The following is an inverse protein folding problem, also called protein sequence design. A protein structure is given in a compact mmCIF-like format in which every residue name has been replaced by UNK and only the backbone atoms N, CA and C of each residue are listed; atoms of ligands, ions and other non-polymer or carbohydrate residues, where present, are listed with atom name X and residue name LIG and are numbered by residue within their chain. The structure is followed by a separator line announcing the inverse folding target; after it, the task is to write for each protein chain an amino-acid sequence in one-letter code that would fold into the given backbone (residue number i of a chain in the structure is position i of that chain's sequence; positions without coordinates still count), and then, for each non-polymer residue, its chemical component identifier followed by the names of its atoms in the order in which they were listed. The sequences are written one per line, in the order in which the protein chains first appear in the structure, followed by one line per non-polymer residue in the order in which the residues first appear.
data_IF_402676473414
#
_entry.id   IF_402676473414
#
_cell.length_a   1.000
_cell.length_b   1.000
_cell.length_c   1.000
_cell.angle_alpha   90.00
_cell.angle_beta   90.00
_cell.angle_gamma   90.00
#
_symmetry.space_group_name_H-M   'P 1'
#
loop_
_entity.id
_entity.type
_entity.pdbx_description
1 polymer ?
#
# COMPACT_ATOMS: atom_id res chain seq x y z
N UNK A 1 -24.26 15.06 -6.60
CA UNK A 1 -23.89 15.60 -5.08
C UNK A 1 -22.47 14.52 -5.28
N UNK A 2 -21.26 15.25 -4.82
CA UNK A 2 -20.06 14.64 -4.31
C UNK A 2 -20.34 14.79 -2.80
N UNK A 3 -19.88 13.06 -2.74
CA UNK A 3 -20.10 12.66 -1.43
C UNK A 3 -18.66 13.24 -0.49
N UNK A 4 -18.58 12.69 0.93
CA UNK A 4 -17.84 12.62 1.88
C UNK A 4 -16.67 11.55 1.58
N UNK A 5 -15.78 11.64 1.46
CA UNK A 5 -14.46 10.33 1.82
C UNK A 5 -14.31 10.64 3.31
N UNK A 6 -14.23 9.21 3.89
CA UNK A 6 -13.15 9.13 4.52
C UNK A 6 -12.44 8.54 4.73
N UNK A 7 -11.18 9.15 5.11
CA UNK A 7 -9.71 8.81 5.11
C UNK A 7 -9.36 8.15 6.65
N UNK A 8 -8.53 7.08 6.06
CA UNK A 8 -8.50 6.41 7.88
C UNK A 8 -6.87 6.90 7.78
N UNK A 9 -6.55 7.04 8.85
CA UNK A 9 -5.05 7.28 9.44
C UNK A 9 -4.36 6.45 10.91
N UNK A 10 -3.09 5.70 9.96
CA UNK A 10 -2.77 5.08 11.71
C UNK A 10 -2.11 5.47 12.66
N UNK A 11 -1.99 6.59 12.35
CA UNK A 11 -0.98 7.66 13.62
C UNK A 11 0.25 7.58 13.45
N UNK A 12 1.04 7.25 14.28
CA UNK A 12 2.65 7.11 14.71
C UNK A 12 3.56 8.23 13.64
N UNK A 13 4.73 8.34 13.25
CA UNK A 13 5.68 9.11 12.98
C UNK A 13 6.14 9.31 11.55
N UNK A 14 6.77 9.76 10.78
CA UNK A 14 6.91 9.58 9.17
C UNK A 14 5.76 8.83 8.58
N UNK A 15 5.24 10.11 8.25
CA UNK A 15 4.23 9.10 7.20
C UNK A 15 4.17 9.17 5.61
N UNK A 16 3.83 8.50 4.87
CA UNK A 16 3.82 7.80 3.43
C UNK A 16 2.40 8.52 2.86
N UNK A 17 2.37 8.90 2.09
CA UNK A 17 0.96 9.48 1.87
C UNK A 17 1.13 9.27 0.01
N UNK A 18 -0.18 9.55 -0.64
CA UNK A 18 -0.38 9.35 -1.93
C UNK A 18 0.25 10.46 -2.58
N UNK A 19 0.88 10.50 -3.58
CA UNK A 19 1.86 11.82 -4.27
C UNK A 19 0.79 12.29 -5.23
N UNK A 20 -0.47 12.02 -5.04
CA UNK A 20 -1.43 12.68 -6.18
C UNK A 20 -2.68 13.44 -5.39
N UNK A 21 -2.66 13.06 -3.91
CA UNK A 21 -3.23 13.63 -2.98
C UNK A 21 -3.73 13.85 -2.06
N UNK A 22 -2.25 13.45 -1.37
CA UNK A 22 -2.03 13.20 -0.33
C UNK A 22 -2.57 12.21 0.98
N UNK A 23 -3.51 11.52 0.06
CA UNK A 23 -4.11 10.75 1.44
C UNK A 23 -2.47 9.74 1.95
N UNK A 24 -2.93 9.26 3.26
CA UNK A 24 -2.07 9.29 4.17
C UNK A 24 -2.51 7.85 3.82
N UNK A 25 -1.17 7.43 3.87
CA UNK A 25 -1.34 5.42 3.09
C UNK A 25 -0.75 4.77 3.92
N UNK A 26 0.44 4.73 4.86
CA UNK A 26 0.60 4.09 6.05
C UNK A 26 1.71 5.40 6.54
N UNK A 27 2.56 4.71 7.30
CA UNK A 27 4.00 5.22 8.80
C UNK A 27 5.02 4.52 8.62
N UNK A 28 5.92 5.10 9.58
CA UNK A 28 7.45 4.29 9.73
C UNK A 28 7.03 2.85 10.56
N UNK A 29 6.25 2.93 11.26
CA UNK A 29 6.47 1.92 12.37
C UNK A 29 5.79 0.78 11.55
N UNK A 30 5.10 0.81 10.30
CA UNK A 30 4.31 -0.63 9.22
C UNK A 30 5.94 -0.87 8.53
N UNK A 31 6.37 -0.08 8.29
CA UNK A 31 7.86 -0.18 7.56
C UNK A 31 8.69 -2.12 7.93
N UNK A 32 7.92 -2.56 6.82
CA UNK A 32 8.94 -4.19 7.23
C UNK A 32 10.58 -3.98 6.17
N UNK A 33 10.51 -3.79 5.05
CA UNK A 33 11.90 -3.98 4.52
C UNK A 33 12.01 -2.38 3.40
N UNK A 34 13.07 -1.42 3.45
CA UNK A 34 13.92 -1.03 2.08
C UNK A 34 14.59 -1.50 1.11
N UNK A 35 14.60 -2.83 1.28
CA UNK A 35 15.26 -3.91 0.34
C UNK A 35 14.59 -4.87 -0.44
N UNK A 36 13.32 -4.31 -0.53
CA UNK A 36 12.47 -4.88 -1.12
C UNK A 36 12.19 -4.51 -2.92
N UNK A 37 12.37 -6.01 -3.78
CA UNK A 37 12.12 -5.53 -4.77
C UNK A 37 11.08 -5.94 -5.46
N UNK A 38 10.11 -5.39 -6.09
CA UNK A 38 8.63 -5.43 -6.27
C UNK A 38 8.91 -5.63 -8.21
N UNK A 39 7.83 -5.81 -8.69
CA UNK A 39 7.80 -6.04 -10.23
C UNK A 39 7.87 -5.25 -11.32
N UNK A 40 8.34 -3.84 -10.49
CA UNK A 40 8.77 -2.86 -11.11
C UNK A 40 10.08 -2.05 -10.56
N UNK A 41 10.90 -2.66 -9.83
CA UNK A 41 12.43 -2.62 -9.51
C UNK A 41 12.06 -2.88 -8.13
N UNK A 42 12.79 -1.72 -7.24
CA UNK A 42 13.22 -1.68 -5.42
C UNK A 42 12.08 -0.82 -5.19
N UNK A 43 11.77 -1.30 -4.06
CA UNK A 43 10.22 -1.23 -3.49
C UNK A 43 10.44 -0.69 -1.90
N UNK A 44 9.37 -0.54 -1.14
CA UNK A 44 9.44 -0.56 0.23
C UNK A 44 8.31 -1.38 0.34
N UNK A 45 8.72 -2.34 1.38
CA UNK A 45 7.66 -3.30 1.81
C UNK A 45 7.33 -3.04 3.31
N UNK A 46 5.86 -3.11 3.38
CA UNK A 46 4.91 -2.31 4.17
C UNK A 46 4.01 -3.36 4.82
N UNK A 47 3.68 -3.58 5.78
CA UNK A 47 2.87 -4.75 6.80
C UNK A 47 1.21 -4.25 6.54
N UNK A 48 1.21 -2.79 7.42
CA UNK A 48 -0.64 -2.36 6.51
C UNK A 48 -0.18 -1.53 5.52
N UNK A 49 -1.54 -0.71 4.87
CA UNK A 49 -1.52 0.43 4.38
C UNK A 49 -3.18 0.24 4.12
N UNK A 50 -3.41 1.56 4.59
CA UNK A 50 -4.91 1.97 4.09
C UNK A 50 -5.07 3.26 3.05
N UNK A 51 -6.00 3.16 2.99
CA UNK A 51 -7.09 4.39 1.82
C UNK A 51 -6.78 3.46 0.59
N UNK A 52 -6.66 2.52 0.53
CA UNK A 52 -6.57 1.61 -0.86
C UNK A 52 -7.77 1.05 -1.28
N UNK A 53 -7.83 1.01 -2.82
CA UNK A 53 -8.82 0.31 -3.35
C UNK A 53 -7.80 -1.18 -3.51
N UNK A 54 -8.66 -2.41 -3.63
CA UNK A 54 -7.97 -3.68 -4.25
C UNK A 54 -8.42 -4.19 -5.48
N UNK A 55 -7.56 -4.96 -6.22
CA UNK A 55 -8.11 -5.19 -7.82
C UNK A 55 -8.48 -6.63 -7.27
N UNK A 56 -8.91 -7.25 -8.14
CA UNK A 56 -9.19 -8.71 -7.82
C UNK A 56 -8.22 -9.83 -7.33
N UNK A 57 -8.57 -10.53 -6.64
CA UNK A 57 -7.08 -11.85 -6.40
C UNK A 57 -6.32 -12.50 -7.25
N UNK A 58 -5.37 -12.65 -7.64
CA UNK A 58 -4.33 -13.02 -8.63
C UNK A 58 -3.84 -14.10 -8.14
N UNK A 59 -3.37 -15.33 -8.35
CA UNK A 59 -2.22 -16.07 -7.99
C UNK A 59 -0.94 -15.49 -8.96
N UNK A 60 0.26 -15.65 -8.27
CA UNK A 60 1.27 -15.07 -8.82
C UNK A 60 2.66 -16.24 -7.88
N UNK A 61 3.42 -16.45 -8.92
CA UNK A 61 4.68 -16.94 -8.48
C UNK A 61 5.43 -16.30 -8.27
N UNK A 62 6.48 -15.66 -7.29
CA UNK A 62 7.25 -14.92 -6.67
C UNK A 62 8.73 -16.15 -6.04
N UNK A 63 9.38 -15.57 -5.75
CA UNK A 63 10.38 -15.82 -5.67
C UNK A 63 10.82 -16.98 -4.16
N UNK A 64 9.76 -16.40 -3.29
CA UNK A 64 9.65 -17.75 -2.21
C UNK A 64 8.39 -18.71 -2.61
N UNK A 65 7.51 -18.98 -3.89
CA UNK A 65 6.79 -19.59 -4.14
C UNK A 65 4.93 -19.46 -4.31
N UNK A 66 4.64 -19.64 -4.98
CA UNK A 66 3.03 -19.26 -4.80
C UNK A 66 2.28 -18.44 -3.85
N UNK A 67 1.82 -17.06 -4.32
CA UNK A 67 1.20 -15.89 -3.71
C UNK A 67 -0.02 -15.86 -3.78
N UNK A 68 -1.23 -15.41 -3.19
CA UNK A 68 -2.29 -14.71 -3.48
C UNK A 68 -1.94 -13.32 -3.15
N UNK A 69 -1.90 -12.46 -4.38
CA UNK A 69 -2.02 -11.03 -4.34
C UNK A 69 -3.38 -9.94 -5.29
N UNK A 70 -3.17 -9.31 -4.63
CA UNK A 70 -3.96 -8.26 -4.95
C UNK A 70 -3.46 -7.22 -5.90
N UNK A 71 -3.20 -6.23 -6.87
CA UNK A 71 -2.79 -4.70 -7.00
C UNK A 71 -3.47 -3.83 -6.08
N UNK A 72 -3.00 -2.73 -5.76
CA UNK A 72 -3.06 -1.97 -4.75
C UNK A 72 -3.58 -0.26 -5.48
N UNK A 73 -4.19 0.54 -5.29
CA UNK A 73 -4.21 2.10 -5.69
C UNK A 73 -4.64 2.62 -5.03
N UNK A 74 -4.48 3.98 -4.75
CA UNK A 74 -5.33 4.75 -4.15
C UNK A 74 -6.44 4.71 -4.29
N UNK A 75 -7.86 5.00 -2.99
CA UNK A 75 -8.63 4.92 -2.99
C UNK A 75 -9.59 6.81 -3.42
N UNK A 76 -8.73 7.49 -3.25
CA UNK A 76 -9.52 8.87 -3.49
C UNK A 76 -9.27 9.12 -5.20
#
# INVERSE_FOLDING_TARGET
KMGRIFLEHLGGARLFSCASCDANLTNRSELISTRFTGATGRAFLFNRVVNIKCSKVQDRVMLTGPHMVRDVSCKN
#
